data_IF_412392484601
#
_entry.id   IF_412392484601
#
_cell.length_a   1.000
_cell.length_b   1.000
_cell.length_c   1.000
_cell.angle_alpha   90.00
_cell.angle_beta   90.00
_cell.angle_gamma   90.00
#
_symmetry.space_group_name_H-M   'P 1'
#
loop_
_entity.id
_entity.type
_entity.pdbx_description
1 polymer ?
#
# COMPACT_ATOMS: atom_id res chain seq x y z
N UNK A 1 47.08 36.39 -25.12
CA UNK A 1 46.64 35.55 -24.52
C UNK A 1 45.84 35.00 -24.49
N UNK A 2 45.46 33.87 -25.19
CA UNK A 2 43.63 33.15 -24.94
C UNK A 2 43.41 33.03 -23.70
N UNK A 3 42.24 33.31 -23.03
CA UNK A 3 42.00 32.67 -21.68
C UNK A 3 41.83 31.88 -20.82
N UNK A 4 41.83 30.50 -21.84
CA UNK A 4 41.37 29.51 -21.42
C UNK A 4 42.67 28.22 -21.54
N UNK A 5 43.46 28.92 -22.95
CA UNK A 5 44.45 28.36 -23.56
C UNK A 5 46.01 29.21 -23.65
N UNK A 6 47.06 29.01 -23.13
CA UNK A 6 48.15 29.46 -23.02
C UNK A 6 49.00 29.85 -24.60
N UNK A 7 47.85 29.64 -25.58
CA UNK A 7 48.80 29.60 -26.57
C UNK A 7 49.57 31.01 -27.10
N UNK A 8 50.94 30.54 -27.60
CA UNK A 8 51.67 31.48 -28.24
C UNK A 8 51.49 32.80 -29.01
N UNK A 9 51.63 33.62 -28.96
CA UNK A 9 51.76 34.77 -29.79
C UNK A 9 52.91 35.58 -30.00
N UNK A 10 53.44 35.56 -31.21
CA UNK A 10 54.75 35.85 -31.98
C UNK A 10 54.63 37.52 -31.46
N UNK A 11 55.84 38.11 -31.13
CA UNK A 11 55.81 39.50 -31.17
C UNK A 11 56.04 39.87 -32.46
N UNK A 12 55.68 41.21 -32.85
CA UNK A 12 56.06 41.62 -34.53
C UNK A 12 57.04 41.57 -34.68
N UNK A 13 57.50 41.35 -35.64
CA UNK A 13 59.37 41.41 -36.52
C UNK A 13 59.50 39.79 -35.74
N UNK A 14 59.28 38.92 -35.50
CA UNK A 14 59.67 37.69 -35.16
C UNK A 14 60.30 37.12 -36.33
N UNK A 15 61.09 36.48 -36.28
CA UNK A 15 61.74 35.88 -37.94
C UNK A 15 61.41 34.44 -38.29
N UNK A 16 61.21 33.71 -36.40
CA UNK A 16 60.72 32.52 -36.74
C UNK A 16 59.34 32.34 -35.85
N UNK A 17 58.56 33.27 -36.46
CA UNK A 17 57.39 32.80 -35.77
C UNK A 17 56.54 31.50 -36.10
N UNK A 18 57.00 30.86 -37.19
CA UNK A 18 56.41 29.89 -37.39
C UNK A 18 56.90 28.25 -36.44
N UNK A 19 57.94 28.69 -36.15
CA UNK A 19 58.15 27.40 -34.68
C UNK A 19 57.52 27.52 -33.39
N UNK A 20 56.69 28.77 -32.80
CA UNK A 20 55.50 28.85 -31.63
C UNK A 20 54.08 28.47 -32.34
N UNK A 21 54.18 28.97 -33.52
CA UNK A 21 52.70 28.67 -33.79
C UNK A 21 52.42 27.18 -34.52
N UNK A 22 53.50 26.65 -34.77
CA UNK A 22 53.63 25.00 -34.89
C UNK A 22 53.07 24.55 -33.63
N UNK A 23 53.91 24.63 -32.68
CA UNK A 23 53.62 24.29 -31.58
C UNK A 23 52.18 24.54 -30.50
N UNK A 24 52.10 25.56 -31.31
CA UNK A 24 50.20 25.55 -31.14
C UNK A 24 48.87 25.06 -31.61
N UNK A 25 49.66 24.60 -33.33
CA UNK A 25 48.73 23.67 -33.91
C UNK A 25 49.01 22.12 -33.21
N UNK A 26 50.02 21.63 -33.34
CA UNK A 26 50.23 20.74 -31.91
C UNK A 26 49.50 20.07 -30.92
N UNK A 27 49.46 21.61 -29.91
CA UNK A 27 48.35 21.58 -28.61
C UNK A 27 47.21 21.53 -29.05
N UNK A 28 46.49 22.50 -30.16
CA UNK A 28 45.00 22.21 -30.45
C UNK A 28 44.93 21.40 -30.89
N UNK A 29 45.41 20.27 -31.60
CA UNK A 29 44.83 19.21 -32.08
C UNK A 29 44.87 18.16 -30.74
N UNK A 30 45.33 18.66 -29.47
CA UNK A 30 44.53 17.36 -28.09
C UNK A 30 44.12 18.48 -27.61
N UNK A 31 43.42 19.56 -27.37
CA UNK A 31 43.05 20.93 -26.80
C UNK A 31 41.33 20.99 -27.07
N UNK A 32 41.53 20.59 -28.12
CA UNK A 32 39.83 21.06 -28.99
C UNK A 32 39.41 19.57 -29.30
N UNK A 33 38.10 19.57 -28.28
CA UNK A 33 37.70 18.87 -28.47
C UNK A 33 36.45 17.84 -29.58
N UNK A 34 36.99 17.01 -29.78
CA UNK A 34 36.36 16.34 -31.10
C UNK A 34 34.99 15.79 -30.62
N UNK A 35 33.68 16.47 -31.98
CA UNK A 35 32.66 15.81 -31.56
C UNK A 35 32.01 15.09 -33.20
N UNK A 36 31.48 13.97 -33.05
CA UNK A 36 30.66 13.17 -34.14
C UNK A 36 29.57 12.21 -33.59
N UNK A 37 29.21 11.29 -33.84
CA UNK A 37 28.77 10.16 -33.96
C UNK A 37 29.79 9.35 -33.51
N UNK A 38 29.24 8.45 -32.35
CA UNK A 38 30.02 6.87 -31.44
C UNK A 38 31.00 6.42 -32.55
N UNK A 39 30.00 5.99 -33.78
CA UNK A 39 30.55 4.88 -34.58
C UNK A 39 32.10 5.90 -35.59
N UNK A 40 32.11 6.76 -35.41
CA UNK A 40 33.29 7.94 -36.52
C UNK A 40 33.95 7.40 -35.48
N UNK A 41 34.70 7.67 -33.82
CA UNK A 41 35.33 7.52 -32.96
C UNK A 41 36.95 6.99 -33.52
N UNK A 42 36.66 6.08 -34.13
CA UNK A 42 37.99 5.34 -34.99
C UNK A 42 38.61 5.96 -35.86
N UNK A 43 37.86 7.14 -36.68
CA UNK A 43 38.37 8.01 -37.56
C UNK A 43 39.38 8.80 -37.09
N UNK A 44 39.60 9.15 -35.80
CA UNK A 44 40.67 9.94 -35.28
C UNK A 44 42.08 9.38 -34.01
N UNK A 45 42.55 9.98 -34.68
CA UNK A 45 43.65 9.47 -33.58
C UNK A 45 43.55 9.82 -32.09
N UNK A 46 43.74 8.70 -31.05
CA UNK A 46 43.53 9.17 -29.50
C UNK A 46 44.73 9.79 -28.83
N UNK A 47 44.93 11.33 -29.47
CA UNK A 47 46.19 11.83 -28.67
C UNK A 47 46.06 12.34 -27.02
N UNK A 48 47.23 11.92 -26.51
CA UNK A 48 47.11 12.24 -25.38
C UNK A 48 46.45 13.72 -24.63
N UNK A 49 45.74 13.13 -23.63
CA UNK A 49 44.78 13.84 -23.28
C UNK A 49 43.74 14.48 -24.29
N UNK A 50 43.56 13.91 -25.74
CA UNK A 50 42.76 14.68 -26.11
C UNK A 50 40.77 14.33 -25.84
N UNK A 51 39.67 14.81 -26.48
CA UNK A 51 38.66 14.42 -25.74
C UNK A 51 37.76 14.16 -27.28
N UNK A 52 37.08 12.70 -27.09
CA UNK A 52 35.57 12.80 -27.86
C UNK A 52 34.38 12.99 -27.43
N UNK A 53 33.78 13.56 -27.65
CA UNK A 53 32.54 13.63 -27.39
C UNK A 53 31.47 12.86 -27.91
N UNK A 54 30.95 11.81 -28.22
CA UNK A 54 29.77 11.45 -29.03
C UNK A 54 28.46 11.71 -28.80
N UNK A 55 28.56 12.86 -30.10
CA UNK A 55 27.34 13.74 -29.97
C UNK A 55 25.74 12.98 -29.81
N UNK A 56 25.89 11.66 -30.58
CA UNK A 56 24.45 11.14 -30.58
C UNK A 56 24.23 10.05 -29.46
N UNK A 57 25.56 9.87 -28.73
CA UNK A 57 24.86 9.10 -27.86
C UNK A 57 24.80 9.35 -26.15
N UNK A 58 26.05 10.59 -26.63
CA UNK A 58 26.30 11.69 -25.16
C UNK A 58 27.52 10.95 -24.84
N UNK A 59 28.38 10.01 -24.90
CA UNK A 59 29.69 9.61 -24.60
C UNK A 59 30.71 9.92 -24.33
N UNK A 60 31.79 10.13 -23.24
CA UNK A 60 32.65 11.08 -23.38
C UNK A 60 34.11 10.18 -23.54
N UNK A 61 34.87 10.24 -24.09
CA UNK A 61 35.94 9.96 -24.12
C UNK A 61 37.33 10.50 -24.00
N UNK A 62 38.56 9.73 -23.70
CA UNK A 62 39.80 10.93 -23.32
C UNK A 62 41.17 9.66 -24.40
N UNK A 63 41.50 10.27 -24.96
CA UNK A 63 42.86 9.70 -25.58
C UNK A 63 44.04 9.41 -24.68
N UNK A 64 44.96 8.41 -24.58
CA UNK A 64 46.17 8.37 -23.83
C UNK A 64 47.62 8.15 -24.42
N UNK A 65 46.82 8.43 -25.96
CA UNK A 65 48.03 8.21 -26.75
C UNK A 65 48.12 6.33 -27.72
N UNK A 66 47.13 6.24 -27.32
CA UNK A 66 47.01 4.80 -27.74
C UNK A 66 45.67 4.05 -28.18
N UNK A 67 44.45 4.76 -27.48
CA UNK A 67 42.93 4.27 -27.63
C UNK A 67 42.10 5.44 -26.37
N UNK A 68 40.83 5.35 -27.05
CA UNK A 68 39.98 6.31 -26.39
C UNK A 68 39.53 5.40 -25.43
N UNK A 69 39.51 6.27 -24.36
CA UNK A 69 38.93 5.70 -23.01
C UNK A 69 37.78 6.15 -22.57
N UNK A 70 36.70 5.38 -22.11
CA UNK A 70 35.10 5.78 -21.88
C UNK A 70 35.85 6.63 -20.38
N UNK A 71 35.20 8.23 -20.45
CA UNK A 71 35.56 8.63 -19.19
C UNK A 71 33.59 8.46 -18.20
N UNK A 72 32.68 8.15 -19.44
CA UNK A 72 30.93 8.55 -19.23
C UNK A 72 30.27 9.01 -19.94
N UNK A 73 28.80 9.48 -19.87
CA UNK A 73 28.36 10.03 -20.16
C UNK A 73 27.06 11.70 -20.45
N UNK A 74 27.32 12.13 -20.94
CA UNK A 74 26.67 13.56 -20.64
C UNK A 74 25.11 13.01 -20.44
N UNK A 75 24.46 12.71 -21.70
CA UNK A 75 22.97 12.02 -21.11
C UNK A 75 23.26 11.21 -20.08
N UNK A 76 22.41 11.45 -18.65
CA UNK A 76 22.03 10.05 -18.35
C UNK A 76 21.25 9.11 -18.73
N UNK A 77 22.26 8.19 -19.05
CA UNK A 77 21.56 6.92 -20.03
C UNK A 77 21.14 5.85 -18.96
N UNK A 78 20.95 6.20 -17.91
CA UNK A 78 20.14 5.26 -16.74
C UNK A 78 18.73 5.78 -16.55
N UNK A 79 18.36 7.21 -16.99
CA UNK A 79 16.82 7.76 -16.90
C UNK A 79 16.55 7.86 -18.12
N UNK A 80 17.07 7.88 -19.32
CA UNK A 80 16.31 7.49 -20.56
C UNK A 80 15.48 6.01 -20.93
N UNK A 81 16.20 5.01 -20.93
CA UNK A 81 15.60 3.53 -20.61
C UNK A 81 14.85 3.30 -20.01
N UNK A 82 14.77 3.72 -18.48
CA UNK A 82 13.74 3.02 -17.63
C UNK A 82 12.55 3.88 -17.54
N UNK A 83 12.43 5.20 -18.01
CA UNK A 83 11.30 6.03 -18.67
C UNK A 83 10.70 5.79 -19.91
N UNK A 84 11.34 5.26 -20.68
CA UNK A 84 11.15 4.73 -22.10
C UNK A 84 10.36 3.34 -21.83
N UNK A 85 11.13 2.70 -21.30
CA UNK A 85 10.28 1.65 -20.90
C UNK A 85 9.30 1.37 -20.52
N UNK A 86 9.32 2.02 -19.56
CA UNK A 86 7.65 2.63 -18.30
C UNK A 86 6.57 3.18 -19.49
N UNK A 87 6.77 4.22 -20.27
CA UNK A 87 6.34 4.44 -21.30
C UNK A 87 5.87 3.55 -22.11
N UNK A 88 6.76 2.35 -22.83
CA UNK A 88 6.04 1.19 -23.53
C UNK A 88 5.11 0.40 -23.18
N UNK A 89 5.09 0.75 -21.81
CA UNK A 89 4.07 -0.37 -20.91
C UNK A 89 4.85 -1.08 -20.25
N UNK A 90 6.15 -1.52 -20.11
CA UNK A 90 7.13 -3.01 -19.74
C UNK A 90 7.31 -2.12 -18.09
N UNK A 91 7.36 -3.20 -17.71
CA UNK A 91 7.59 -2.99 -16.11
C UNK A 91 9.29 -3.22 -15.98
N UNK A 92 9.52 -2.41 -14.91
CA UNK A 92 11.51 -2.02 -14.96
C UNK A 92 11.73 -2.47 -13.70
N UNK A 93 12.85 -3.91 -13.52
CA UNK A 93 13.06 -3.63 -11.99
C UNK A 93 14.40 -3.63 -12.20
N UNK A 94 14.64 -3.03 -10.51
CA UNK A 94 15.55 -2.25 -10.11
C UNK A 94 16.05 -2.87 -9.01
N UNK A 95 17.01 -3.56 -8.98
CA UNK A 95 17.38 -4.79 -7.83
C UNK A 95 19.23 -4.33 -7.73
N UNK A 96 19.00 -4.78 -6.45
CA UNK A 96 20.54 -4.51 -5.58
C UNK A 96 21.76 -5.31 -6.29
N UNK A 97 21.45 -6.52 -6.86
CA UNK A 97 22.76 -6.98 -7.85
C UNK A 97 22.72 -7.02 -9.60
N UNK A 98 21.65 -6.51 -9.89
CA UNK A 98 21.16 -6.19 -10.98
C UNK A 98 22.88 -4.98 -11.61
N UNK A 99 23.40 -5.12 -12.65
CA UNK A 99 24.08 -3.97 -13.07
C UNK A 99 23.69 -2.98 -13.66
N UNK A 100 22.49 -3.52 -14.48
CA UNK A 100 21.34 -2.21 -14.98
C UNK A 100 20.25 -2.65 -14.53
N UNK A 101 19.09 -1.57 -14.57
CA UNK A 101 17.90 -2.03 -15.04
C UNK A 101 17.61 -3.28 -16.24
N UNK A 102 16.49 -4.09 -15.49
CA UNK A 102 15.72 -4.78 -16.38
C UNK A 102 14.42 -4.63 -17.13
N UNK A 103 13.61 -5.32 -18.07
CA UNK A 103 12.71 -4.98 -17.93
C UNK A 103 11.81 -6.26 -18.08
N UNK A 104 10.80 -6.29 -17.73
CA UNK A 104 9.67 -6.98 -18.09
C UNK A 104 8.77 -7.00 -19.02
N UNK A 105 8.43 -7.36 -20.19
CA UNK A 105 6.91 -7.05 -21.02
C UNK A 105 6.13 -7.97 -21.08
N UNK A 106 5.16 -7.41 -20.47
CA UNK A 106 3.76 -8.01 -20.11
C UNK A 106 3.14 -8.55 -21.78
N UNK A 107 3.55 -8.32 -22.88
CA UNK A 107 3.29 -8.99 -24.10
C UNK A 107 4.02 -10.59 -23.97
N UNK A 108 4.87 -10.84 -23.35
CA UNK A 108 5.63 -12.20 -23.45
C UNK A 108 5.18 -13.02 -22.46
N UNK A 109 4.39 -12.70 -21.55
CA UNK A 109 4.19 -13.42 -20.30
C UNK A 109 2.52 -13.38 -19.65
N UNK A 110 2.13 -14.09 -19.51
CA UNK A 110 0.80 -14.06 -18.88
C UNK A 110 0.97 -13.84 -16.92
N UNK A 111 2.07 -13.66 -16.75
CA UNK A 111 2.30 -13.61 -14.91
C UNK A 111 3.38 -12.14 -15.15
N UNK A 112 3.62 -11.20 -15.49
CA UNK A 112 4.06 -10.31 -15.81
C UNK A 112 5.07 -10.00 -14.48
N UNK A 113 4.32 -9.20 -13.27
CA UNK A 113 4.29 -9.06 -12.08
C UNK A 113 4.68 -9.64 -11.11
N UNK A 114 4.31 -11.35 -11.40
CA UNK A 114 5.15 -12.04 -10.78
C UNK A 114 6.75 -12.51 -11.36
N UNK A 115 6.96 -12.54 -12.64
CA UNK A 115 8.02 -12.61 -13.34
C UNK A 115 9.36 -11.48 -12.70
N UNK A 116 8.59 -10.09 -12.61
CA UNK A 116 9.57 -9.05 -12.22
C UNK A 116 9.74 -9.56 -10.82
N UNK A 117 9.14 -10.11 -9.75
CA UNK A 117 9.22 -10.20 -8.74
C UNK A 117 10.65 -11.23 -8.71
N UNK A 118 9.86 -12.30 -9.17
CA UNK A 118 10.86 -13.46 -9.37
C UNK A 118 12.34 -12.92 -9.05
N UNK A 119 12.72 -11.91 -10.80
CA UNK A 119 14.03 -11.13 -11.02
C UNK A 119 14.26 -10.75 -9.58
N UNK A 120 13.56 -10.14 -8.96
CA UNK A 120 14.01 -8.97 -7.68
C UNK A 120 14.63 -10.00 -6.85
N UNK A 121 13.86 -10.55 -6.13
CA UNK A 121 14.70 -12.05 -5.26
C UNK A 121 15.46 -12.60 -5.61
N UNK A 122 15.54 -13.24 -6.77
CA UNK A 122 16.81 -13.74 -7.58
C UNK A 122 18.19 -12.42 -7.47
N UNK A 123 18.06 -11.34 -7.08
CA UNK A 123 18.70 -10.37 -7.01
C UNK A 123 19.26 -9.29 -6.09
N UNK A 124 18.48 -10.16 -4.73
CA UNK A 124 18.98 -9.65 -3.71
C UNK A 124 17.71 -8.22 -3.40
N UNK A 125 16.69 -7.93 -3.62
CA UNK A 125 15.68 -7.46 -3.28
C UNK A 125 15.68 -5.81 -4.14
N UNK A 126 14.90 -5.07 -3.75
CA UNK A 126 14.56 -3.70 -4.73
C UNK A 126 13.23 -2.85 -4.62
N UNK A 127 12.81 -2.67 -6.12
CA UNK A 127 11.38 -2.27 -6.64
C UNK A 127 11.31 -2.75 -7.98
N UNK A 128 10.06 -3.12 -7.98
CA UNK A 128 9.59 -3.21 -9.95
C UNK A 128 8.29 -2.03 -9.79
N UNK A 129 9.10 -1.39 -10.41
CA UNK A 129 8.34 -0.57 -10.99
C UNK A 129 6.95 -0.82 -12.45
N UNK A 130 5.76 -0.41 -11.76
CA UNK A 130 4.57 -0.76 -13.17
C UNK A 130 4.80 0.60 -13.69
N UNK A 131 4.16 0.24 -14.98
CA UNK A 131 4.14 0.95 -15.90
C UNK A 131 2.74 1.85 -15.53
N UNK A 132 2.45 3.00 -16.82
CA UNK A 132 1.46 3.80 -16.50
C UNK A 132 0.35 3.70 -17.36
N UNK A 133 0.10 2.06 -17.92
CA UNK A 133 -1.09 1.21 -18.35
C UNK A 133 -1.74 0.15 -17.45
N UNK A 134 -2.92 -0.39 -17.53
CA UNK A 134 -3.05 -1.15 -17.00
C UNK A 134 -2.28 -2.85 -17.56
N UNK A 135 -1.79 -3.42 -16.57
CA UNK A 135 -1.37 -4.91 -16.89
C UNK A 135 -2.05 -6.02 -16.23
N UNK A 136 -2.48 -7.43 -16.98
CA UNK A 136 -2.73 -7.87 -16.79
C UNK A 136 -1.80 -9.48 -16.13
N UNK A 137 -2.26 -10.10 -15.12
CA UNK A 137 -1.99 -11.34 -14.22
C UNK A 137 -2.67 -12.30 -14.14
N UNK A 138 -2.17 -13.19 -14.41
CA UNK A 138 -2.84 -14.93 -14.41
C UNK A 138 -2.65 -15.11 -12.94
N UNK A 139 -1.80 -15.33 -12.19
CA UNK A 139 -1.60 -15.87 -11.29
C UNK A 139 -1.65 -14.54 -9.93
N UNK A 140 -1.11 -15.40 -8.61
CA UNK A 140 -0.91 -14.56 -7.85
C UNK A 140 0.40 -14.35 -7.72
N UNK A 141 0.52 -12.93 -6.79
CA UNK A 141 1.67 -12.70 -6.36
C UNK A 141 2.02 -12.86 -5.08
N UNK A 142 3.08 -13.59 -4.96
CA UNK A 142 3.60 -14.12 -3.89
C UNK A 142 4.96 -13.06 -3.71
N UNK A 143 5.03 -12.26 -2.51
CA UNK A 143 5.65 -11.11 -2.45
C UNK A 143 6.92 -11.60 -1.50
N UNK A 144 8.47 -11.48 -2.07
CA UNK A 144 9.37 -12.11 -0.78
C UNK A 144 10.15 -10.55 -0.25
N UNK A 145 10.43 -10.97 0.85
CA UNK A 145 11.37 -9.96 1.48
C UNK A 145 12.57 -8.94 0.74
N UNK A 146 11.76 -7.57 0.95
CA UNK A 146 12.87 -6.68 0.70
C UNK A 146 12.23 -6.22 -0.62
N UNK A 147 11.03 -6.24 -1.12
CA UNK A 147 10.22 -6.11 -2.36
C UNK A 147 9.50 -4.76 -1.89
N UNK A 148 10.17 -3.94 -3.25
CA UNK A 148 8.48 -2.72 -3.61
C UNK A 148 8.31 -3.23 -4.79
N UNK A 149 6.65 -3.15 -4.88
CA UNK A 149 6.01 -2.92 -5.92
C UNK A 149 5.30 -1.35 -5.88
N UNK A 150 6.08 -0.60 -7.06
CA UNK A 150 5.19 0.87 -7.25
C UNK A 150 4.78 1.22 -8.45
N UNK A 151 3.76 1.85 -8.35
CA UNK A 151 2.96 2.65 -9.87
C UNK A 151 3.22 4.32 -10.11
N UNK A 152 2.22 4.40 -11.02
CA UNK A 152 2.31 6.10 -10.89
C UNK A 152 1.26 6.58 -10.27
N UNK A 153 0.74 5.98 -9.13
CA UNK A 153 -0.84 6.33 -8.86
C UNK A 153 -1.94 5.06 -9.47
N UNK A 154 -3.01 5.53 -8.51
CA UNK A 154 -3.80 4.12 -8.81
C UNK A 154 -4.81 4.68 -9.74
N UNK A 155 -4.99 5.36 -10.36
CA UNK A 155 -6.17 5.94 -11.22
C UNK A 155 -5.05 5.43 -12.64
N UNK A 156 -3.89 5.19 -12.82
CA UNK A 156 -2.74 5.24 -14.16
C UNK A 156 -2.31 3.76 -13.95
N UNK A 157 -1.52 3.37 -12.53
CA UNK A 157 -0.66 1.64 -12.92
C UNK A 157 -1.95 0.91 -12.17
N UNK A 158 -2.53 0.09 -13.04
CA UNK A 158 -3.32 -1.18 -12.54
C UNK A 158 -2.65 -2.15 -12.56
N UNK A 159 -2.80 -3.30 -12.25
CA UNK A 159 -2.97 -4.36 -12.18
C UNK A 159 -4.30 -5.24 -11.66
N UNK A 160 -4.65 -5.97 -13.08
CA UNK A 160 -5.61 -7.41 -13.12
C UNK A 160 -5.37 -8.35 -12.88
N UNK A 161 -5.85 -9.31 -11.97
CA UNK A 161 -6.03 -10.43 -11.72
C UNK A 161 -7.59 -10.74 -11.85
N UNK A 162 -7.77 -11.26 -13.47
CA UNK A 162 -9.11 -11.60 -13.58
C UNK A 162 -9.38 -13.14 -13.98
N UNK A 163 -7.97 -13.82 -13.58
CA UNK A 163 -8.58 -15.71 -13.76
C UNK A 163 -9.95 -15.61 -12.14
N UNK A 164 -10.82 -16.81 -12.58
CA UNK A 164 -11.57 -17.23 -11.11
C UNK A 164 -10.81 -17.70 -10.08
N UNK A 165 -11.28 -17.24 -8.43
CA UNK A 165 -10.64 -17.90 -7.86
C UNK A 165 -8.89 -17.63 -7.30
N UNK A 166 -8.41 -16.84 -8.19
CA UNK A 166 -7.01 -16.28 -8.15
C UNK A 166 -7.00 -15.26 -6.56
N UNK A 167 -5.82 -15.26 -5.75
CA UNK A 167 -5.43 -14.09 -5.10
C UNK A 167 -4.65 -13.58 -5.58
N UNK A 168 -5.08 -11.95 -4.92
CA UNK A 168 -3.93 -11.13 -5.86
C UNK A 168 -2.97 -11.16 -5.24
N UNK A 169 -2.02 -10.60 -4.13
CA UNK A 169 -1.11 -10.19 -3.59
C UNK A 169 -1.01 -11.38 -2.66
N UNK A 170 0.05 -12.19 -2.34
CA UNK A 170 0.09 -13.23 -1.69
C UNK A 170 1.67 -13.04 -0.76
N UNK A 171 1.24 -12.86 0.57
CA UNK A 171 2.67 -13.15 1.67
C UNK A 171 2.63 -14.80 1.95
N UNK A 172 3.60 -15.66 1.71
CA UNK A 172 3.26 -17.10 2.11
C UNK A 172 4.92 -17.71 2.19
N UNK A 173 5.52 -16.97 2.78
CA UNK A 173 6.72 -17.69 2.84
C UNK A 173 7.14 -17.97 4.92
N UNK A 174 7.33 -19.24 4.99
CA UNK A 174 7.26 -20.09 5.86
C UNK A 174 7.77 -18.96 6.84
N UNK A 175 9.24 -18.40 6.52
CA UNK A 175 10.01 -17.76 7.60
C UNK A 175 9.72 -16.40 7.87
N UNK A 176 8.58 -15.94 7.42
CA UNK A 176 7.99 -14.60 7.17
C UNK A 176 8.17 -13.76 6.51
N UNK A 177 7.87 -12.69 5.60
CA UNK A 177 7.95 -11.19 4.95
C UNK A 177 9.01 -10.29 5.75
N UNK A 178 9.44 -9.86 5.25
CA UNK A 178 9.95 -8.51 5.95
C UNK A 178 10.65 -7.11 4.69
N UNK A 179 9.89 -6.02 5.27
CA UNK A 179 10.57 -4.67 4.29
C UNK A 179 9.87 -5.16 3.13
N UNK A 180 8.40 -5.29 3.23
CA UNK A 180 8.11 -5.41 1.49
C UNK A 180 6.90 -3.89 1.78
N UNK A 181 6.76 -3.11 0.40
CA UNK A 181 6.22 -2.27 -0.16
C UNK A 181 5.16 -1.96 -1.01
N UNK A 182 4.10 -1.67 -1.02
CA UNK A 182 3.51 -1.69 -1.86
C UNK A 182 2.57 -0.24 -2.34
N UNK A 183 2.65 0.72 -3.25
CA UNK A 183 2.64 1.90 -3.02
C UNK A 183 2.12 2.62 -4.73
N UNK A 184 1.05 2.86 -4.97
CA UNK A 184 0.68 3.95 -6.19
C UNK A 184 0.16 3.31 -6.95
N UNK A 185 -0.74 2.13 -6.85
CA UNK A 185 -1.50 1.07 -8.15
C UNK A 185 -2.89 1.04 -7.60
N UNK A 186 -3.59 0.46 -8.66
CA UNK A 186 -4.68 -0.01 -8.44
C UNK A 186 -4.46 -1.78 -8.68
N UNK A 187 -5.30 -2.25 -7.30
CA UNK A 187 -5.18 -4.19 -7.99
C UNK A 187 -6.68 -4.76 -7.98
N UNK A 188 -6.78 -5.16 -9.16
CA UNK A 188 -8.48 -5.09 -9.72
C UNK A 188 -8.54 -6.91 -9.69
N UNK A 189 -9.58 -7.07 -9.48
CA UNK A 189 -10.16 -8.71 -9.12
C UNK A 189 -10.92 -9.04 -10.33
N UNK A 190 -11.30 -9.99 -10.63
CA UNK A 190 -12.39 -10.45 -12.20
C UNK A 190 -13.25 -9.62 -11.86
N UNK A 191 -13.87 -8.47 -11.32
CA UNK A 191 -15.38 -8.09 -11.01
C UNK A 191 -16.54 -8.86 -10.72
N UNK A 192 -16.94 -7.27 -10.52
CA UNK A 192 -18.51 -8.61 -9.70
C UNK A 192 -19.17 -9.37 -10.54
N UNK A 193 -19.89 -10.45 -9.82
CA UNK A 193 -19.55 -11.99 -10.39
C UNK A 193 -18.86 -12.83 -10.92
N UNK A 194 -17.80 -12.82 -10.74
CA UNK A 194 -17.09 -13.71 -10.75
C UNK A 194 -16.12 -14.08 -9.71
N UNK A 195 -15.92 -15.04 -9.16
CA UNK A 195 -15.52 -15.32 -7.85
C UNK A 195 -13.94 -15.09 -7.70
N UNK A 196 -13.45 -14.13 -6.99
CA UNK A 196 -12.19 -13.71 -6.49
C UNK A 196 -12.04 -14.67 -5.46
N UNK A 197 -10.05 -15.50 -5.45
CA UNK A 197 -9.68 -14.78 -4.46
C UNK A 197 -9.55 -13.88 -3.26
N UNK A 198 -8.35 -13.71 -2.78
CA UNK A 198 -8.33 -12.60 -1.45
C UNK A 198 -7.30 -11.63 -2.21
N UNK A 199 -7.56 -10.44 -2.29
CA UNK A 199 -6.61 -9.29 -2.91
C UNK A 199 -5.52 -9.51 -2.60
N UNK A 200 -5.60 -8.71 -1.28
CA UNK A 200 -3.82 -8.83 -0.22
C UNK A 200 -4.00 -10.08 0.72
N UNK A 201 -3.66 -11.22 1.01
CA UNK A 201 -3.17 -12.39 1.95
C UNK A 201 -2.12 -12.79 2.56
N UNK A 202 -2.54 -13.14 3.76
CA UNK A 202 -1.28 -13.35 4.71
C UNK A 202 -1.57 -14.85 4.91
N UNK A 203 -0.79 -15.80 4.04
CA UNK A 203 -1.02 -16.95 4.55
C UNK A 203 -0.16 -17.95 5.37
N UNK A 204 1.16 -17.88 5.61
CA UNK A 204 2.03 -18.16 5.82
C UNK A 204 3.49 -17.45 6.89
N UNK A 205 3.95 -17.86 7.57
CA UNK A 205 4.86 -16.83 8.73
C UNK A 205 4.32 -15.23 8.31
N UNK A 206 5.55 -15.00 9.75
CA UNK A 206 5.09 -13.58 9.76
C UNK A 206 5.28 -12.54 9.17
N UNK A 207 4.28 -11.65 8.24
CA UNK A 207 4.65 -10.54 7.72
C UNK A 207 5.16 -9.32 8.65
N UNK A 208 6.41 -8.95 7.95
CA UNK A 208 6.81 -8.15 9.29
C UNK A 208 7.20 -6.27 8.20
N UNK A 209 7.02 -5.29 9.32
CA UNK A 209 7.34 -3.96 8.44
C UNK A 209 6.84 -3.93 7.24
N UNK A 210 5.66 -4.31 6.54
CA UNK A 210 4.96 -4.09 5.70
C UNK A 210 4.35 -2.46 5.20
N UNK A 211 4.75 -2.13 3.97
CA UNK A 211 3.78 -0.48 4.22
C UNK A 211 3.10 -0.91 2.86
N UNK A 212 2.10 -0.10 2.89
CA UNK A 212 1.17 -0.03 2.25
C UNK A 212 1.05 1.64 2.22
N UNK A 213 1.28 2.43 0.93
CA UNK A 213 1.29 3.68 0.61
C UNK A 213 -0.20 3.93 -0.06
N UNK A 214 -0.33 4.24 -1.22
CA UNK A 214 -2.01 4.32 -1.71
C UNK A 214 -2.28 3.45 -2.52
N UNK A 215 -3.45 2.30 -1.78
CA UNK A 215 -3.96 1.40 -2.72
C UNK A 215 -5.38 1.68 -3.29
N UNK A 216 -5.64 0.87 -4.42
CA UNK A 216 -7.32 1.13 -4.71
C UNK A 216 -7.70 -0.43 -5.05
N UNK A 217 -8.27 -1.12 -4.41
CA UNK A 217 -8.94 -2.58 -4.23
C UNK A 217 -10.21 -2.31 -5.33
N UNK A 218 -10.59 -3.23 -6.31
CA UNK A 218 -11.18 -3.18 -6.71
C UNK A 218 -12.02 -4.46 -7.25
N UNK A 219 -13.61 -4.48 -7.39
CA UNK A 219 -13.57 -5.80 -8.09
C UNK A 219 -13.59 -7.26 -7.69
N UNK A 220 -13.70 -6.86 -5.99
CA UNK A 220 -12.81 -8.52 -5.41
C UNK A 220 -14.11 -9.06 -4.32
N UNK A 221 -14.50 -10.10 -5.10
CA UNK A 221 -15.40 -10.92 -4.26
C UNK A 221 -15.50 -12.03 -2.99
N UNK A 222 -14.32 -11.64 -2.68
CA UNK A 222 -13.63 -11.95 -0.83
C UNK A 222 -13.37 -11.03 -0.27
N UNK A 223 -12.85 -11.40 0.88
CA UNK A 223 -11.92 -9.90 1.15
C UNK A 223 -10.92 -9.50 0.77
N UNK A 224 -10.90 -8.22 0.92
CA UNK A 224 -9.72 -7.46 0.27
C UNK A 224 -8.87 -7.54 0.47
N UNK A 225 -8.32 -7.88 2.36
CA UNK A 225 -7.34 -7.76 3.44
C UNK A 225 -7.48 -8.97 4.00
N UNK A 226 -6.76 -10.07 3.91
CA UNK A 226 -6.70 -11.27 4.81
C UNK A 226 -5.58 -11.62 5.65
N UNK A 227 -5.83 -11.88 6.90
CA UNK A 227 -4.33 -12.79 7.62
C UNK A 227 -5.17 -13.84 8.44
N UNK A 228 -4.49 -14.88 7.68
CA UNK A 228 -4.90 -15.89 8.05
C UNK A 228 -4.42 -16.62 9.93
N UNK A 229 -5.32 -17.87 10.12
CA UNK A 229 -5.09 -18.17 11.60
C UNK A 229 -3.67 -18.38 11.53
N UNK A 230 -2.79 -18.18 12.64
CA UNK A 230 -1.95 -18.64 13.09
C UNK A 230 -0.51 -17.69 12.38
N UNK A 231 -1.02 -16.64 11.63
CA UNK A 231 0.03 -15.61 11.44
C UNK A 231 -0.53 -13.95 11.43
N UNK A 232 1.01 -13.41 12.14
CA UNK A 232 0.73 -12.32 12.93
C UNK A 232 1.46 -11.05 12.30
N UNK A 233 0.82 -10.55 11.11
CA UNK A 233 1.67 -9.13 10.66
C UNK A 233 2.08 -8.29 11.46
N UNK A 234 3.13 -8.06 11.83
CA UNK A 234 3.41 -6.81 12.96
C UNK A 234 4.19 -5.48 12.02
N UNK A 235 4.44 -4.78 13.00
CA UNK A 235 4.69 -3.09 12.97
C UNK A 235 4.02 -2.70 11.48
N UNK A 236 3.21 -3.58 10.61
CA UNK A 236 2.88 -3.05 9.41
C UNK A 236 1.70 -1.46 9.61
N UNK A 237 1.90 -0.73 8.25
CA UNK A 237 1.62 0.48 8.12
C UNK A 237 1.08 0.71 6.69
N UNK A 238 0.02 1.07 6.76
CA UNK A 238 -1.47 1.67 5.82
C UNK A 238 -1.48 2.74 5.44
N UNK A 239 -1.17 3.36 4.77
CA UNK A 239 -1.80 5.04 4.31
C UNK A 239 -2.77 5.24 4.15
N UNK A 240 -3.41 4.98 3.15
CA UNK A 240 -4.93 5.15 2.26
C UNK A 240 -4.97 3.48 1.73
N UNK A 241 -6.01 2.98 1.72
CA UNK A 241 -6.70 2.12 1.09
C UNK A 241 -8.14 2.12 0.91
N UNK A 242 -8.26 2.47 -0.94
CA UNK A 242 -9.90 2.46 -0.95
C UNK A 242 -10.22 1.52 -1.60
N UNK A 243 -11.62 0.74 -1.33
CA UNK A 243 -12.13 -0.26 -1.62
C UNK A 243 -13.56 0.32 -2.54
N UNK A 244 -13.62 -0.45 -3.95
CA UNK A 244 -14.72 0.06 -4.61
C UNK A 244 -15.41 -1.82 -5.42
N UNK A 245 -16.47 -1.53 -5.19
CA UNK A 245 -17.33 -2.53 -5.82
C UNK A 245 -16.68 -3.70 -5.35
N UNK A 246 -16.30 -3.86 -4.46
CA UNK A 246 -15.70 -5.39 -3.89
C UNK A 246 -16.93 -5.74 -2.76
N UNK A 247 -17.23 -7.18 -2.58
CA UNK A 247 -18.31 -7.93 -2.15
C UNK A 247 -17.74 -8.88 -1.24
N UNK A 248 -17.68 -8.77 0.07
CA UNK A 248 -17.58 -9.89 1.13
C UNK A 248 -18.44 -10.39 1.97
N UNK A 249 -19.48 -9.96 1.35
CA UNK A 249 -20.50 -10.34 2.62
C UNK A 249 -20.77 -11.98 2.77
N UNK A 250 -19.76 -12.57 2.06
CA UNK A 250 -19.96 -14.42 2.23
C UNK A 250 -18.61 -14.62 3.32
N UNK A 251 -18.01 -13.80 3.66
CA UNK A 251 -16.82 -13.82 4.58
C UNK A 251 -17.01 -12.84 6.27
N UNK A 252 -16.09 -13.67 7.04
CA UNK A 252 -16.15 -12.89 8.20
C UNK A 252 -15.87 -11.25 8.47
N UNK A 253 -15.47 -10.81 6.81
CA UNK A 253 -15.06 -9.35 7.19
C UNK A 253 -13.93 -8.77 5.61
N UNK A 254 -14.94 -7.62 5.21
CA UNK A 254 -13.81 -7.36 3.93
C UNK A 254 -12.29 -6.87 4.33
N UNK A 255 -12.25 -6.54 5.37
CA UNK A 255 -10.37 -6.84 6.43
C UNK A 255 -10.64 -7.19 7.05
N UNK A 256 -10.17 -8.71 7.30
CA UNK A 256 -10.42 -9.81 7.69
C UNK A 256 -8.81 -10.31 8.55
N UNK A 257 -9.51 -10.01 10.10
CA UNK A 257 -7.74 -11.08 10.90
C UNK A 257 -8.13 -11.78 11.56
N UNK A 258 -7.74 -13.52 11.34
CA UNK A 258 -8.13 -14.84 11.73
C UNK A 258 -7.17 -14.91 12.90
N UNK A 259 -5.65 -13.92 12.90
CA UNK A 259 -5.26 -14.51 13.71
C UNK A 259 -4.97 -14.30 15.03
N UNK A 260 -4.70 -15.24 15.78
CA UNK A 260 -4.69 -15.46 17.54
C UNK A 260 -3.53 -14.71 17.95
N UNK A 261 -2.70 -13.68 17.24
CA UNK A 261 -1.66 -13.15 17.66
C UNK A 261 -1.38 -12.01 16.98
N UNK A 262 -0.42 -10.88 17.07
CA UNK A 262 -0.09 -9.81 15.85
C UNK A 262 0.08 -8.60 16.73
N UNK A 263 1.39 -8.76 16.73
CA UNK A 263 1.81 -6.88 17.43
C UNK A 263 1.07 -6.02 16.45
N UNK A 264 1.43 -4.41 16.81
CA UNK A 264 0.76 -3.38 16.16
C UNK A 264 0.28 -3.33 14.26
N UNK A 265 -0.73 -3.12 13.98
CA UNK A 265 -1.13 -2.95 12.90
C UNK A 265 -1.24 -1.29 12.91
N UNK A 266 -1.05 -0.62 12.08
CA UNK A 266 -1.46 0.62 11.67
C UNK A 266 -2.29 0.85 10.32
N UNK A 267 -3.27 1.69 10.36
CA UNK A 267 -4.22 2.32 8.78
C UNK A 267 -4.18 3.63 9.28
N UNK A 268 -4.05 4.51 8.42
CA UNK A 268 -4.52 5.91 8.40
C UNK A 268 -5.59 5.84 7.88
N UNK A 269 -6.09 5.94 6.12
CA UNK A 269 -7.60 6.18 6.07
C UNK A 269 -7.71 4.71 5.20
N UNK A 270 -9.01 4.05 6.08
CA UNK A 270 -9.66 3.25 4.89
C UNK A 270 -10.63 3.74 4.32
N UNK A 271 -11.25 4.15 2.91
CA UNK A 271 -12.39 4.22 2.28
C UNK A 271 -13.09 3.13 1.50
N UNK A 272 -14.29 2.46 2.00
CA UNK A 272 -14.42 0.99 1.65
C UNK A 272 -16.24 1.37 0.65
N UNK A 273 -16.58 1.11 -0.44
CA UNK A 273 -17.61 1.17 -0.53
C UNK A 273 -18.01 0.26 -1.47
N UNK A 274 -17.99 -1.32 -0.58
CA UNK A 274 -18.62 -2.45 -0.91
C UNK A 274 -19.92 -2.56 -1.47
N UNK A 275 -20.07 -3.16 -2.24
CA UNK A 275 -21.25 -3.92 -2.77
C UNK A 275 -21.96 -5.26 -2.37
N UNK A 276 -23.65 -5.88 -3.00
CA UNK A 276 -23.77 -6.78 -2.42
C UNK A 276 -24.04 -8.09 -3.42
N UNK A 277 -23.57 -7.44 -4.37
CA UNK A 277 -24.19 -8.32 -6.13
C UNK A 277 -23.55 -9.56 -6.24
N UNK A 278 -22.82 -10.41 -5.60
CA UNK A 278 -22.00 -11.75 -5.74
C UNK A 278 -22.57 -12.45 -4.43
N UNK A 279 -22.65 -11.97 -3.38
CA UNK A 279 -22.84 -12.29 -1.84
C UNK A 279 -24.95 -12.08 -1.54
N UNK A 280 -25.20 -10.94 -2.03
CA UNK A 280 -26.98 -10.54 -1.89
C UNK A 280 -26.67 -10.44 -0.30
N UNK A 281 -25.73 -10.37 0.59
CA UNK A 281 -25.43 -9.62 1.95
C UNK A 281 -24.78 -8.41 2.11
N UNK A 282 -25.07 -7.87 2.89
CA UNK A 282 -24.26 -6.69 3.89
C UNK A 282 -22.90 -7.24 3.92
N UNK A 283 -21.90 -6.44 3.64
CA UNK A 283 -20.26 -6.49 3.85
C UNK A 283 -19.76 -5.96 5.61
N UNK A 284 -19.35 -7.08 5.99
CA UNK A 284 -18.70 -6.83 7.80
C UNK A 284 -17.60 -5.94 6.86
N UNK A 285 -17.24 -4.85 7.52
CA UNK A 285 -16.08 -3.53 6.92
C UNK A 285 -14.60 -4.57 7.48
N UNK A 286 -15.41 -4.63 8.85
CA UNK A 286 -13.43 -4.63 9.87
C UNK A 286 -13.66 -6.12 10.42
N UNK A 287 -13.21 -7.27 10.48
CA UNK A 287 -13.77 -8.64 11.57
C UNK A 287 -11.94 -8.15 11.81
N UNK A 288 -11.60 -8.85 13.14
CA UNK A 288 -11.27 -9.16 14.22
C UNK A 288 -10.96 -10.42 15.04
N UNK A 289 -10.01 -10.97 15.26
CA UNK A 289 -10.29 -11.86 16.58
C UNK A 289 -9.07 -11.29 16.99
N UNK A 290 -8.06 -11.41 16.72
CA UNK A 290 -6.86 -11.30 17.47
C UNK A 290 -5.79 -9.95 17.02
N UNK A 291 -4.89 -9.87 17.62
CA UNK A 291 -3.62 -9.08 17.34
C UNK A 291 -4.17 -7.29 17.78
N UNK A 292 -3.32 -6.37 17.21
CA UNK A 292 -3.68 -4.79 17.22
C UNK A 292 -3.97 -4.17 16.23
N UNK A 293 -5.05 -3.32 16.00
CA UNK A 293 -5.07 -2.99 14.65
C UNK A 293 -5.29 -1.64 15.36
N UNK A 294 -4.97 -0.12 14.86
CA UNK A 294 -4.93 1.28 15.21
C UNK A 294 -5.98 1.58 13.96
N UNK A 295 -7.18 2.22 13.39
CA UNK A 295 -7.75 2.61 12.32
C UNK A 295 -7.73 3.94 12.98
N UNK A 296 -6.99 5.14 11.73
CA UNK A 296 -7.54 6.89 12.07
C UNK A 296 -9.02 6.78 11.33
N UNK A 297 -8.88 7.17 9.76
CA UNK A 297 -10.54 7.05 9.67
C UNK A 297 -11.12 5.77 8.90
N UNK A 298 -11.82 5.66 9.30
CA UNK A 298 -13.07 4.66 8.69
C UNK A 298 -14.06 5.31 7.93
N UNK A 299 -14.23 5.54 6.73
CA UNK A 299 -15.66 6.29 5.80
C UNK A 299 -15.99 4.40 5.02
N UNK A 300 -17.33 4.72 4.84
CA UNK A 300 -17.76 3.71 4.23
C UNK A 300 -19.22 4.01 3.66
N UNK A 301 -19.74 3.72 2.34
CA UNK A 301 -20.89 3.55 1.74
C UNK A 301 -21.21 2.11 1.25
N UNK A 302 -22.35 2.28 0.48
CA UNK A 302 -22.54 0.88 -0.07
C UNK A 302 -23.61 0.15 0.18
N UNK A 303 -23.16 -1.19 0.46
CA UNK A 303 -24.08 -2.33 1.36
C UNK A 303 -23.09 -2.60 2.47
N UNK A 304 -22.19 -1.56 2.67
CA UNK A 304 -21.62 -1.78 4.52
C UNK A 304 -22.23 -2.11 5.29
N UNK A 305 -22.17 -3.27 6.22
CA UNK A 305 -23.27 -2.69 7.11
C UNK A 305 -22.96 -3.39 8.54
N UNK A 306 -22.23 -4.11 9.34
CA UNK A 306 -21.49 -4.32 10.50
C UNK A 306 -19.70 -3.59 9.83
N UNK A 307 -20.12 -2.67 10.97
CA UNK A 307 -18.31 -1.59 10.68
C UNK A 307 -17.15 -2.18 11.50
N UNK A 308 -17.29 -2.62 12.47
CA UNK A 308 -16.35 -3.32 13.41
C UNK A 308 -16.82 -4.30 13.71
N UNK A 309 -16.09 -5.57 13.71
CA UNK A 309 -16.78 -6.94 14.64
C UNK A 309 -15.02 -7.77 15.18
N UNK A 310 -15.24 -6.97 16.54
CA UNK A 310 -14.59 -7.47 17.45
C UNK A 310 -14.55 -8.77 18.27
N UNK A 311 -13.69 -9.87 17.95
CA UNK A 311 -14.13 -10.77 19.14
C UNK A 311 -12.84 -11.50 19.76
N UNK A 312 -12.33 -12.67 20.97
CA UNK A 312 -11.74 -12.49 21.34
C UNK A 312 -10.47 -11.81 22.57
N UNK A 313 -9.40 -11.89 21.58
CA UNK A 313 -8.52 -10.74 22.78
C UNK A 313 -7.85 -9.65 21.83
N UNK A 314 -8.53 -9.59 20.55
CA UNK A 314 -7.71 -8.44 19.32
C UNK A 314 -7.97 -7.47 20.28
N UNK A 315 -6.98 -6.35 20.22
CA UNK A 315 -7.00 -4.59 20.95
C UNK A 315 -6.88 -3.75 19.42
N UNK A 316 -8.16 -3.16 19.75
CA UNK A 316 -8.79 -2.41 18.78
C UNK A 316 -8.78 -0.42 18.75
N UNK A 317 -8.49 0.10 18.14
CA UNK A 317 -8.63 1.58 18.01
C UNK A 317 -8.87 2.43 16.84
N UNK A 318 -9.84 2.86 16.86
CA UNK A 318 -10.90 3.35 15.81
C UNK A 318 -11.00 4.41 15.94
N UNK A 319 -10.46 5.38 15.54
CA UNK A 319 -10.72 6.90 15.65
C UNK A 319 -12.32 7.46 15.51
N UNK A 320 -12.00 7.73 14.01
CA UNK A 320 -13.51 8.42 13.44
C UNK A 320 -13.53 7.09 12.87
N UNK A 321 -15.44 6.76 13.12
CA UNK A 321 -16.22 6.19 11.65
C UNK A 321 -16.97 6.58 11.00
N UNK A 322 -17.55 6.93 10.43
CA UNK A 322 -17.93 7.11 8.64
C UNK A 322 -18.88 6.73 8.31
N UNK A 323 -20.14 6.11 8.88
CA UNK A 323 -21.33 5.34 7.67
C UNK A 323 -22.42 5.51 7.33
N UNK A 324 -22.23 5.67 6.21
CA UNK A 324 -23.31 6.27 5.39
C UNK A 324 -23.78 5.23 3.70
N UNK A 325 -24.10 4.12 4.21
CA UNK A 325 -24.66 3.04 3.04
C UNK A 325 -25.46 3.47 1.96
N UNK A 326 -25.27 3.36 1.42
CA UNK A 326 -27.02 3.38 0.28
C UNK A 326 -27.47 2.42 -0.54
N UNK A 327 -27.09 0.81 -0.24
CA UNK A 327 -27.72 -0.29 -0.72
C UNK A 327 -27.57 -1.58 0.12
N UNK A 328 -27.80 -1.18 1.94
CA UNK A 328 -28.21 -2.23 2.19
C UNK A 328 -29.15 -3.44 2.08
N UNK A 329 -28.19 -4.83 1.59
CA UNK A 329 -29.65 -5.92 1.72
C UNK A 329 -30.32 -5.71 2.95
N UNK A 330 -29.97 -5.66 3.76
CA UNK A 330 -30.33 -5.46 5.41
C UNK A 330 -30.04 -5.14 6.39
N UNK A 331 -31.22 -4.64 7.65
CA UNK A 331 -30.67 -3.69 8.37
C UNK A 331 -29.83 -4.51 9.56
N UNK A 332 -28.32 -3.65 9.41
CA UNK A 332 -27.72 -4.41 10.50
C UNK A 332 -28.01 -4.28 11.81
N UNK A 333 -27.49 -5.49 12.62
CA UNK A 333 -28.14 -5.40 14.15
C UNK A 333 -27.05 -4.51 15.09
N UNK A 334 -25.99 -4.23 14.39
CA UNK A 334 -25.22 -3.28 15.45
C UNK A 334 -24.17 -2.49 14.38
N UNK A 335 -23.61 -1.22 14.18
CA UNK A 335 -22.53 -0.66 13.42
C UNK A 335 -21.35 -1.29 13.96
N UNK A 336 -20.97 -1.65 15.71
CA UNK A 336 -19.79 -2.05 16.03
C UNK A 336 -20.13 -2.98 16.87
N UNK A 337 -19.50 -4.26 16.77
CA UNK A 337 -19.58 -5.38 17.91
C UNK A 337 -18.58 -5.81 18.13
N UNK A 338 -18.57 -5.74 19.29
CA UNK A 338 -17.20 -5.52 20.43
C UNK A 338 -17.50 -6.49 21.48
N UNK A 339 -17.26 -7.86 20.81
CA UNK A 339 -17.30 -8.89 21.73
C UNK A 339 -16.27 -9.24 22.09
N UNK A 340 -16.51 -10.25 23.58
CA UNK A 340 -14.77 -10.97 24.12
C UNK A 340 -14.68 -9.81 25.36
N UNK A 341 -13.27 -10.11 25.66
CA UNK A 341 -12.98 -9.51 26.21
C UNK A 341 -11.34 -8.18 26.03
N UNK A 342 -10.87 -8.41 25.06
CA UNK A 342 -10.47 -7.52 24.11
C UNK A 342 -10.37 -5.76 24.37
N UNK A 343 -9.71 -5.34 24.33
CA UNK A 343 -9.80 -3.64 24.47
C UNK A 343 -9.92 -3.02 23.23
N UNK A 344 -11.18 -2.14 23.81
CA UNK A 344 -11.86 -1.64 22.88
C UNK A 344 -11.75 0.11 22.54
N UNK A 345 -10.98 0.99 21.65
CA UNK A 345 -11.22 2.24 21.63
C UNK A 345 -11.94 2.72 20.38
N UNK A 346 -13.15 3.17 20.57
CA UNK A 346 -14.19 3.88 19.24
C UNK A 346 -13.89 5.45 19.58
N UNK A 347 -14.05 6.38 18.99
CA UNK A 347 -13.49 7.69 19.38
C UNK A 347 -14.41 8.69 18.79
N UNK A 348 -15.27 8.15 18.06
CA UNK A 348 -16.53 8.76 17.09
C UNK A 348 -17.30 7.90 16.48
N UNK A 349 -18.22 7.57 16.37
CA UNK A 349 -19.43 7.08 14.87
C UNK A 349 -20.12 8.33 14.91
N UNK A 350 -20.21 9.01 13.12
CA UNK A 350 -20.96 9.22 12.48
C UNK A 350 -21.69 8.65 11.80
N UNK A 351 -23.07 9.09 11.71
CA UNK A 351 -24.33 8.23 10.63
C UNK A 351 -24.93 8.73 9.89
N UNK A 352 -24.36 8.83 8.75
CA UNK A 352 -25.34 9.90 7.74
C UNK A 352 -26.62 9.20 7.28
N UNK A 353 -26.62 8.20 6.72
CA UNK A 353 -27.61 7.57 6.03
C UNK A 353 -27.76 6.14 6.47
N UNK A 354 -29.06 5.23 6.32
CA UNK A 354 -29.03 3.95 6.43
C UNK A 354 -30.19 3.61 7.73
N UNK A 355 -30.40 2.34 8.17
CA UNK A 355 -30.52 1.72 9.28
C UNK A 355 -30.63 1.28 10.17
N UNK A 356 -29.90 0.97 11.56
CA UNK A 356 -29.14 0.05 12.02
C UNK A 356 -30.26 -0.13 13.48
N UNK A 357 -30.29 -1.07 13.95
CA UNK A 357 -30.87 -1.48 15.31
C UNK A 357 -29.88 -0.60 16.86
N UNK A 358 -28.89 -0.84 16.30
CA UNK A 358 -27.97 -0.20 17.64
C UNK A 358 -26.62 0.19 16.85
N UNK A 359 -25.82 1.35 17.66
CA UNK A 359 -23.98 1.88 17.11
C UNK A 359 -23.37 0.63 17.76
N UNK A 360 -23.00 0.65 18.95
CA UNK A 360 -22.61 -0.30 19.40
C UNK A 360 -23.58 -1.91 20.03
N UNK A 361 -22.74 -3.00 20.00
CA UNK A 361 -23.29 -4.26 20.97
C UNK A 361 -21.88 -4.34 21.41
N UNK A 362 -21.98 -4.55 23.22
CA UNK A 362 -20.95 -5.13 23.86
C UNK A 362 -21.82 -6.72 24.29
N UNK A 363 -21.05 -7.62 23.67
CA UNK A 363 -21.72 -9.27 23.98
C UNK A 363 -20.57 -10.13 24.21
N UNK A 364 -21.30 -11.34 24.63
CA UNK A 364 -20.61 -12.71 24.53
C UNK A 364 -19.31 -12.60 23.42
N UNK A 365 -18.50 -13.72 23.45
CA UNK A 365 -17.90 -13.99 22.28
C UNK A 365 -17.92 -15.11 22.24
N UNK A 366 -18.51 -15.66 21.35
CA UNK A 366 -19.17 -17.47 20.59
C UNK A 366 -17.75 -18.26 20.85
N UNK A 367 -16.49 -17.49 20.53
CA UNK A 367 -15.19 -18.31 20.10
C UNK A 367 -14.79 -19.27 21.35
N UNK A 368 -14.53 -18.13 22.69
CA UNK A 368 -14.20 -18.28 23.79
C UNK A 368 -15.20 -18.42 24.79
N UNK A 369 -16.44 -17.77 24.62
CA UNK A 369 -17.76 -18.29 25.82
C UNK A 369 -17.17 -16.70 27.08
N UNK A 370 -16.01 -15.97 26.62
CA UNK A 370 -15.74 -14.58 27.30
C UNK A 370 -17.22 -13.38 27.06
N UNK A 371 -17.06 -12.74 28.45
CA UNK A 371 -18.35 -11.53 28.39
C UNK A 371 -17.16 -10.45 27.65
N UNK A 372 -17.86 -9.36 27.63
CA UNK A 372 -17.02 -7.79 27.02
C UNK A 372 -16.62 -7.01 28.20
N UNK A 373 -14.98 -6.54 28.08
CA UNK A 373 -14.52 -6.29 28.81
C UNK A 373 -13.45 -4.78 28.40
N UNK A 374 -13.33 -3.77 29.02
CA UNK A 374 -12.39 -2.90 28.82
C UNK A 374 -12.59 -2.19 27.52
N UNK A 375 -13.84 -1.83 27.17
CA UNK A 375 -14.48 -1.08 25.77
C UNK A 375 -14.71 0.48 26.25
N UNK A 376 -14.36 1.09 25.34
CA UNK A 376 -14.68 2.93 25.33
C UNK A 376 -14.97 3.14 24.34
N UNK A 377 -16.18 3.53 24.59
CA UNK A 377 -17.27 3.80 23.44
C UNK A 377 -17.15 4.96 23.75
N UNK A 378 -17.42 6.00 22.74
CA UNK A 378 -17.23 7.23 22.26
C UNK A 378 -18.76 7.55 21.77
N UNK A 379 -18.47 9.25 21.52
CA UNK A 379 -19.99 9.99 21.34
C UNK A 379 -20.45 9.61 19.74
N UNK A 380 -21.65 9.18 19.42
CA UNK A 380 -22.83 8.89 18.74
C UNK A 380 -23.06 10.42 17.96
N UNK A 381 -23.27 10.22 16.87
CA UNK A 381 -23.76 11.84 16.02
C UNK A 381 -24.58 10.99 14.59
N UNK A 382 -26.04 11.18 15.45
CA UNK A 382 -26.79 10.81 13.99
C UNK A 382 -27.24 11.91 13.16
N UNK A 383 -26.32 11.67 11.92
CA UNK A 383 -26.29 13.39 10.91
C UNK A 383 -27.46 13.11 9.70
N UNK A 384 -28.79 11.90 10.08
CA UNK A 384 -29.53 11.73 9.20
C UNK A 384 -30.13 9.97 8.84
N UNK A 385 -29.06 9.36 9.43
CA UNK A 385 -29.67 8.01 9.43
C UNK A 385 -30.67 7.71 10.90
N UNK A 386 -31.18 6.47 11.11
CA UNK A 386 -31.88 6.35 12.01
C UNK A 386 -31.34 4.97 12.68
N UNK A 387 -31.69 4.73 14.54
CA UNK A 387 -31.48 3.81 14.87
C UNK A 387 -32.96 3.23 15.69
N UNK A 388 -33.04 1.55 15.33
CA UNK A 388 -34.43 0.98 15.43
C UNK A 388 -34.46 1.43 16.79
N UNK A 389 -33.55 1.09 17.67
CA UNK A 389 -33.24 1.08 19.68
C UNK A 389 -32.08 2.08 19.71
N UNK A 390 -31.70 2.08 20.90
CA UNK A 390 -30.75 2.66 21.90
C UNK A 390 -29.51 2.71 21.11
N UNK A 391 -28.50 3.65 21.74
CA UNK A 391 -27.47 3.84 20.81
C UNK A 391 -26.85 2.66 21.38
N UNK A 392 -26.37 2.00 22.51
CA UNK A 392 -25.90 0.65 22.52
C UNK A 392 -26.90 -0.33 23.21
N UNK A 393 -26.21 -1.78 22.88
CA UNK A 393 -26.50 -2.95 23.49
C UNK A 393 -25.57 -3.59 23.96
N UNK A 394 -25.86 -3.60 25.45
CA UNK A 394 -25.28 -4.53 26.16
C UNK A 394 -26.17 -5.88 26.67
N UNK A 395 -25.64 -7.10 25.37
CA UNK A 395 -26.14 -8.17 25.15
C UNK A 395 -25.18 -9.19 26.14
N UNK A 396 -24.62 -8.90 26.81
CA UNK A 396 -23.65 -9.44 27.99
C UNK A 396 -23.41 -8.78 29.25
N UNK A 397 -23.42 -9.15 29.98
CA UNK A 397 -22.90 -8.56 31.59
C UNK A 397 -21.63 -8.21 31.06
N UNK A 398 -21.35 -6.71 31.22
CA UNK A 398 -19.82 -6.88 31.35
C UNK A 398 -19.00 -7.31 32.27
N UNK A 399 -17.50 -7.42 32.37
CA UNK A 399 -16.28 -7.75 33.75
C UNK A 399 -16.48 -6.72 34.49
N UNK A 400 -16.74 -6.74 36.00
CA UNK A 400 -16.99 -5.91 36.69
C UNK A 400 -15.71 -5.37 37.20
N UNK A 401 -15.05 -6.48 37.13
CA UNK A 401 -12.89 -6.21 37.61
C UNK A 401 -12.54 -5.44 36.18
N UNK A 402 -13.39 -5.41 35.32
CA UNK A 402 -12.57 -4.76 33.84
C UNK A 402 -13.90 -3.85 33.01
N UNK A 403 -13.90 -2.51 33.93
CA UNK A 403 -14.96 -1.81 33.46
C UNK A 403 -14.75 -1.15 32.53
N UNK A 404 -15.85 -0.95 31.59
CA UNK A 404 -16.33 -0.56 30.30
C UNK A 404 -16.76 0.53 29.83
N UNK A 405 -16.61 2.07 29.51
CA UNK A 405 -16.94 3.14 29.24
C UNK A 405 -17.78 3.97 28.30
N UNK A 406 -19.20 4.39 28.25
CA UNK A 406 -19.40 4.96 27.49
C UNK A 406 -19.88 6.65 27.58
N UNK A 407 -19.54 7.25 26.95
CA UNK A 407 -19.46 8.57 26.84
C UNK A 407 -21.12 9.26 26.45
N UNK A 408 -22.13 8.48 26.55
CA UNK A 408 -23.38 9.30 26.52
C UNK A 408 -23.89 8.72 27.65
N UNK A 409 -25.59 9.13 27.54
CA UNK A 409 -26.47 8.94 28.69
C UNK A 409 -26.64 7.18 29.31
N UNK A 410 -27.06 7.34 30.77
CA UNK A 410 -27.27 6.08 30.62
C UNK A 410 -29.09 5.12 30.05
N UNK A 411 -29.61 6.66 29.57
CA UNK A 411 -30.73 6.46 29.21
C UNK A 411 -30.73 5.78 27.53
N UNK A 412 -29.33 5.91 27.15
CA UNK A 412 -29.36 5.29 25.48
C UNK A 412 -28.41 3.79 25.73
N UNK A 413 -29.08 3.14 26.95
CA UNK A 413 -28.48 1.91 27.07
C UNK A 413 -29.70 0.75 27.10
N UNK A 414 -29.94 -0.30 26.41
CA UNK A 414 -30.20 -1.45 26.32
C UNK A 414 -29.72 -2.62 27.04
N UNK A 415 -30.13 -3.70 27.81
CA UNK A 415 -29.79 -4.44 28.76
C UNK A 415 -30.81 -5.59 28.39
N UNK A 416 -29.95 -6.16 27.54
CA UNK A 416 -30.94 -7.57 26.29
C UNK A 416 -30.56 -8.73 26.88
N UNK A 417 -29.70 -9.06 27.19
CA UNK A 417 -29.34 -10.27 28.54
C UNK A 417 -29.80 -10.41 29.61
N UNK A 418 -30.30 -11.65 29.96
CA UNK A 418 -31.18 -12.03 31.05
C UNK A 418 -30.61 -12.26 32.27
N UNK A 419 -28.92 -11.62 32.67
CA UNK A 419 -28.21 -12.20 33.77
C UNK A 419 -28.57 -10.58 34.70
N UNK A 420 -28.87 -10.98 35.75
CA UNK A 420 -29.27 -9.98 37.26
C UNK A 420 -28.56 -8.64 36.87
N UNK A 421 -27.08 -9.08 36.75
CA UNK A 421 -26.52 -7.65 36.77
C UNK A 421 -25.92 -7.09 35.39
N UNK A 422 -26.23 -5.59 35.11
CA UNK A 422 -25.41 -5.29 34.14
C UNK A 422 -23.79 -4.91 33.98
N UNK A 423 -23.32 -5.55 34.97
CA UNK A 423 -22.04 -5.81 35.21
C UNK A 423 -20.98 -4.20 35.89
N UNK A 424 -19.89 -4.50 34.43
CA UNK A 424 -18.96 -3.20 34.77
C UNK A 424 -19.28 -2.02 33.43
N UNK A 425 -20.03 -2.07 32.93
CA UNK A 425 -20.35 -0.84 31.94
C UNK A 425 -20.51 0.23 32.65
N UNK A 426 -20.63 1.33 32.41
CA UNK A 426 -20.75 2.38 33.01
C UNK A 426 -21.03 4.42 31.97
N UNK A 427 -22.15 4.30 32.12
CA UNK A 427 -22.42 5.73 31.21
C UNK A 427 -21.64 7.01 31.63
N UNK A 428 -21.33 7.85 31.18
CA UNK A 428 -20.15 8.83 31.72
C UNK A 428 -21.06 10.25 31.11
N UNK A 429 -22.26 10.32 30.25
CA UNK A 429 -22.98 11.37 29.57
C UNK A 429 -23.48 12.28 31.43
N UNK A 430 -24.08 11.26 32.22
CA UNK A 430 -24.87 11.94 33.27
C UNK A 430 -23.64 12.21 34.58
N UNK A 431 -22.13 11.49 34.38
CA UNK A 431 -20.94 12.12 35.08
C UNK A 431 -20.69 13.61 35.67
N UNK A 432 -20.62 13.72 36.59
CA UNK A 432 -20.48 15.16 37.14
C UNK A 432 -21.61 16.20 37.48
N UNK A 433 -21.49 17.01 38.51
CA UNK A 433 -21.98 18.37 38.98
C UNK A 433 -21.49 19.14 38.07
N UNK A 434 -22.09 19.75 36.84
CA UNK A 434 -21.37 20.92 36.39
C UNK A 434 -20.41 22.11 37.79
N UNK A 435 -19.03 22.19 37.27
CA UNK A 435 -18.24 23.08 37.75
C UNK A 435 -18.68 24.50 37.38
N UNK A 436 -19.36 24.87 37.82
CA UNK A 436 -19.55 26.61 38.34
C UNK A 436 -19.66 27.39 37.24
#
# INVERSE_FOLDING_TARGET
MTENHSYNTPAEGTTDWHVPLNANFEALDADVEIRDADANRTNYAPKENSKFLATDTGRVYVGDGASWNALGSLTSDLAGGVTEALVKGNLVVLARQLAAPQTVDPADTDTPVQDAVDLLDANGGGTVRLPPNPISEAGSITVPSNTEIRGFGPDISKVNITPAGVDGIVFDEAGGVDHAHLDGFALNGPGTGTDSGVAIHHVNGDTQNLRIGRLILWGWTNSVYRVDEGVGPFQCRHEEITVYDCDAGDEDGLFEFRSWYGPANWFGTIAAYPVAGSSGQNTTVFFTRGGTQTVDYLTMGGSAGTVLHQTWDAQVRFESIHWEPTSNPTTPSALVRLLGNGTATIGDVKHITGTTDYVYELGYDAYNGNGPARKRLGPYYGLGGSLATNVVNLSAPNDAGKPSFYEGAASDVDVTHSSANTGGLRALGEAGTPLG
#
